data_IF_444598227804
#
_entry.id   IF_444598227804
#
_cell.length_a   1.000
_cell.length_b   1.000
_cell.length_c   1.000
_cell.angle_alpha   90.00
_cell.angle_beta   90.00
_cell.angle_gamma   90.00
#
_symmetry.space_group_name_H-M   'P 1'
#
loop_
_entity.id
_entity.type
_entity.pdbx_description
1 polymer ?
#
# COMPACT_ATOMS: atom_id res chain seq x y z
N UNK A 1 -18.95 10.54 9.93
CA UNK A 1 -17.67 10.12 8.65
C UNK A 1 -17.07 9.06 8.95
N UNK A 2 -16.43 8.20 8.15
CA UNK A 2 -16.32 7.04 8.15
C UNK A 2 -14.44 6.46 7.25
N UNK A 3 -13.97 5.82 7.83
CA UNK A 3 -12.61 5.34 7.16
C UNK A 3 -12.75 4.84 5.80
N UNK A 4 -11.65 5.10 4.74
CA UNK A 4 -12.19 4.96 2.96
C UNK A 4 -11.67 3.56 2.88
N UNK A 5 -12.65 3.09 1.82
CA UNK A 5 -12.81 1.68 1.85
C UNK A 5 -11.42 1.37 0.88
N UNK A 6 -10.64 0.34 1.63
CA UNK A 6 -9.72 -0.21 1.30
C UNK A 6 -9.57 -1.42 -0.02
N UNK A 7 -8.92 -1.47 -0.75
CA UNK A 7 -8.68 -2.04 -2.31
C UNK A 7 -9.78 -1.64 -3.41
N UNK A 8 -10.14 -0.46 -3.16
CA UNK A 8 -11.46 -0.07 -3.49
C UNK A 8 -10.79 0.63 -4.92
N UNK A 9 -11.23 0.44 -6.22
CA UNK A 9 -11.73 1.46 -7.49
C UNK A 9 -12.48 2.85 -6.89
N UNK A 10 -11.86 4.01 -7.45
CA UNK A 10 -13.10 5.32 -7.47
C UNK A 10 -14.41 4.94 -8.23
N UNK A 11 -15.32 5.47 -7.18
CA UNK A 11 -16.87 4.93 -7.29
C UNK A 11 -17.47 4.80 -8.88
N UNK A 12 -16.81 5.60 -9.59
CA UNK A 12 -17.32 5.29 -11.64
C UNK A 12 -16.64 4.27 -12.01
N UNK A 13 -15.79 3.36 -11.23
CA UNK A 13 -15.60 2.15 -12.24
C UNK A 13 -16.12 0.82 -11.48
N UNK A 14 -16.10 0.03 -12.25
CA UNK A 14 -16.59 -1.41 -12.40
C UNK A 14 -15.28 -2.27 -12.65
N UNK A 15 -14.30 -2.05 -12.41
CA UNK A 15 -13.10 -2.54 -12.09
C UNK A 15 -12.69 -4.00 -10.73
N UNK A 16 -13.50 -5.11 -11.10
CA UNK A 16 -13.86 -6.17 -9.89
C UNK A 16 -12.33 -6.35 -9.72
N UNK A 17 -12.01 -6.66 -9.14
CA UNK A 17 -10.31 -7.48 -9.04
C UNK A 17 -10.47 -9.29 -9.48
N UNK A 18 -9.62 -9.28 -10.56
CA UNK A 18 -10.32 -10.35 -11.16
C UNK A 18 -9.35 -12.03 -10.15
N UNK A 19 -9.99 -12.67 -10.35
CA UNK A 19 -9.36 -13.85 -9.42
C UNK A 19 -7.92 -14.37 -9.63
N UNK A 20 -7.64 -15.13 -8.68
CA UNK A 20 -5.95 -15.62 -9.35
C UNK A 20 -6.37 -16.49 -9.88
N UNK A 21 -7.12 -17.63 -10.15
CA UNK A 21 -7.09 -18.99 -10.69
C UNK A 21 -7.87 -18.68 -12.27
N UNK A 22 -7.95 -17.81 -13.17
CA UNK A 22 -8.75 -17.23 -13.81
C UNK A 22 -7.00 -16.88 -14.38
N UNK A 23 -6.31 -15.76 -14.14
CA UNK A 23 -4.87 -15.47 -14.62
C UNK A 23 -4.03 -16.25 -14.61
N UNK A 24 -3.83 -17.49 -13.73
CA UNK A 24 -2.89 -18.47 -13.80
C UNK A 24 -3.51 -19.65 -14.86
N UNK A 25 -4.61 -19.54 -14.96
CA UNK A 25 -5.05 -20.53 -16.16
C UNK A 25 -5.10 -19.72 -17.56
N UNK A 26 -4.60 -18.21 -17.63
CA UNK A 26 -4.70 -17.97 -18.52
C UNK A 26 -3.57 -17.49 -19.36
N UNK A 27 -2.82 -17.75 -18.44
CA UNK A 27 -1.25 -17.01 -18.17
C UNK A 27 -0.03 -17.65 -17.52
N UNK A 28 1.28 -18.04 -17.67
CA UNK A 28 2.28 -19.39 -17.29
C UNK A 28 2.48 -18.32 -16.68
N UNK A 29 1.92 -18.06 -15.28
CA UNK A 29 2.56 -17.22 -13.98
C UNK A 29 2.10 -18.06 -12.78
N UNK A 30 2.84 -18.24 -11.84
CA UNK A 30 1.94 -18.26 -10.24
C UNK A 30 1.80 -16.66 -9.28
N UNK A 31 0.67 -16.94 -8.24
CA UNK A 31 0.13 -15.98 -7.64
C UNK A 31 0.99 -16.54 -6.72
N UNK A 32 2.20 -15.31 -5.93
CA UNK A 32 2.72 -15.61 -4.78
C UNK A 32 2.13 -14.75 -3.65
N UNK A 33 1.39 -13.59 -4.11
CA UNK A 33 0.84 -12.68 -2.59
C UNK A 33 -0.28 -11.98 -3.45
N UNK A 34 -1.97 -11.62 -3.02
CA UNK A 34 -2.69 -11.02 -3.58
C UNK A 34 -2.87 -10.88 -1.76
N UNK A 35 -2.79 -9.03 -1.33
CA UNK A 35 -2.73 -8.88 -0.15
C UNK A 35 -2.57 -7.21 0.51
N UNK A 36 -3.56 -6.69 0.80
CA UNK A 36 -3.32 -5.32 1.87
C UNK A 36 -2.28 -4.90 1.53
N UNK A 37 -1.57 -3.14 1.49
CA UNK A 37 -0.46 -3.09 1.22
C UNK A 37 -0.63 -1.98 2.61
N UNK A 38 -0.21 -2.63 3.40
CA UNK A 38 -0.30 -2.33 4.91
C UNK A 38 0.56 -0.70 5.35
N UNK A 39 -0.47 -0.23 6.04
CA UNK A 39 0.46 1.44 6.19
C UNK A 39 0.27 2.26 4.61
N UNK A 40 -0.13 1.82 3.95
CA UNK A 40 -0.82 2.48 2.76
C UNK A 40 -1.72 3.48 2.79
N UNK A 41 -2.52 3.72 3.07
CA UNK A 41 -3.27 4.83 3.76
C UNK A 41 -2.63 6.24 4.34
N UNK A 42 -3.42 6.92 4.30
CA UNK A 42 -2.68 8.45 4.66
C UNK A 42 -3.61 7.99 5.84
N UNK A 43 -2.77 8.81 7.05
CA UNK A 43 -3.21 8.89 8.21
C UNK A 43 -4.54 9.93 8.36
N UNK A 44 -5.48 9.82 9.47
CA UNK A 44 -6.24 11.38 9.99
C UNK A 44 -6.96 11.00 10.91
N UNK A 45 -7.84 11.61 11.39
CA UNK A 45 -9.06 11.38 12.49
C UNK A 45 -10.30 10.29 11.50
N UNK A 46 -10.43 10.41 10.04
CA UNK A 46 -10.98 9.16 9.68
C UNK A 46 -9.33 8.87 8.14
N UNK A 47 -8.94 7.39 8.44
CA UNK A 47 -7.88 7.02 7.70
C UNK A 47 -8.53 6.52 5.92
N UNK A 48 -7.47 7.18 5.26
CA UNK A 48 -7.53 6.47 3.96
C UNK A 48 -7.87 5.02 3.77
N UNK A 49 -8.15 4.44 2.37
CA UNK A 49 -8.16 3.16 2.21
C UNK A 49 -6.94 2.51 1.94
N UNK A 50 -6.43 1.34 2.63
CA UNK A 50 -5.43 1.14 2.35
C UNK A 50 -5.27 0.51 0.12
N UNK A 51 -4.24 0.58 -0.23
CA UNK A 51 -4.31 -0.49 -1.31
C UNK A 51 -4.23 -1.38 -1.08
N UNK A 52 -3.43 -2.25 -2.22
CA UNK A 52 -3.22 -3.74 -2.08
C UNK A 52 -1.64 -3.83 -3.07
N UNK A 53 -1.02 -5.13 -2.42
CA UNK A 53 -0.15 -5.55 -3.67
C UNK A 53 -0.39 -6.63 -4.18
N UNK A 54 -0.31 -7.07 -5.72
CA UNK A 54 -0.37 -8.35 -6.29
C UNK A 54 1.12 -8.58 -6.95
N UNK A 55 1.74 -10.10 -6.62
CA UNK A 55 3.12 -10.75 -7.18
C UNK A 55 2.53 -11.70 -7.61
N UNK A 56 3.22 -11.86 -8.57
CA UNK A 56 3.36 -13.33 -9.68
C UNK A 56 4.71 -13.60 -10.09
N UNK A 57 5.25 -14.84 -9.98
CA UNK A 57 6.33 -15.60 -10.51
C UNK A 57 5.93 -15.96 -11.88
N UNK A 58 6.93 -15.62 -13.01
CA UNK A 58 6.34 -16.47 -14.30
C UNK A 58 7.22 -17.99 -14.40
N UNK A 59 6.66 -18.89 -15.04
CA UNK A 59 6.58 -19.92 -14.69
C UNK A 59 7.04 -20.64 -16.37
N UNK A 60 6.59 -20.19 -17.47
CA UNK A 60 6.62 -20.43 -19.18
C UNK A 60 8.21 -19.74 -19.41
N UNK A 61 8.49 -19.53 -20.37
CA UNK A 61 9.88 -19.43 -21.13
C UNK A 61 9.84 -17.95 -21.11
N UNK A 62 8.67 -17.08 -21.10
CA UNK A 62 8.87 -15.88 -21.08
C UNK A 62 7.17 -15.14 -20.83
N UNK A 63 7.11 -14.58 -19.93
CA UNK A 63 5.95 -13.33 -20.11
C UNK A 63 6.53 -11.55 -20.72
N UNK A 64 5.57 -11.19 -21.97
CA UNK A 64 5.91 -9.88 -21.99
C UNK A 64 4.33 -9.31 -21.29
N UNK A 65 4.79 -8.08 -20.50
CA UNK A 65 4.37 -6.91 -19.77
C UNK A 65 4.41 -5.80 -20.66
N UNK A 66 3.24 -5.42 -20.54
CA UNK A 66 2.65 -3.54 -20.69
C UNK A 66 2.01 -3.21 -19.38
N UNK A 67 2.64 -2.08 -18.97
CA UNK A 67 2.16 -1.71 -17.66
C UNK A 67 1.90 0.07 -18.06
N UNK A 68 0.49 0.28 -17.54
CA UNK A 68 -0.45 1.68 -17.58
C UNK A 68 -0.92 1.91 -15.99
N UNK A 69 0.34 2.65 -15.05
CA UNK A 69 -0.05 2.22 -13.91
C UNK A 69 0.53 4.50 -13.67
N UNK A 70 -0.77 5.35 -12.57
CA UNK A 70 -0.88 6.35 -11.90
C UNK A 70 -0.16 6.42 -10.84
N UNK A 71 0.58 7.49 -10.04
CA UNK A 71 0.68 7.80 -8.49
C UNK A 71 1.55 7.32 -8.19
N UNK A 72 2.87 7.00 -8.93
CA UNK A 72 4.32 7.03 -8.79
C UNK A 72 4.96 7.45 -8.13
N UNK A 73 4.89 8.86 -8.84
CA UNK A 73 5.17 10.19 -8.15
C UNK A 73 4.78 11.14 -7.27
N UNK A 74 3.74 11.17 -7.44
CA UNK A 74 2.22 12.11 -6.82
C UNK A 74 1.72 11.46 -5.83
N UNK A 75 1.97 11.56 -4.69
CA UNK A 75 1.00 10.80 -3.06
C UNK A 75 -0.27 11.50 -3.20
N UNK A 76 -1.76 10.33 -3.37
CA UNK A 76 -2.82 10.73 -2.71
C UNK A 76 -3.06 11.93 -1.27
N UNK A 77 -3.60 13.16 -1.76
CA UNK A 77 -3.22 14.59 -0.99
C UNK A 77 -4.37 13.93 0.12
N UNK A 78 -4.35 14.45 1.61
CA UNK A 78 -5.05 13.96 2.86
C UNK A 78 -6.06 15.28 2.58
N UNK A 79 -6.71 15.73 3.55
CA UNK A 79 -7.85 16.87 3.46
C UNK A 79 -8.31 17.15 4.81
N UNK A 80 -8.41 18.73 5.00
CA UNK A 80 -8.28 18.81 6.60
C UNK A 80 -7.36 18.74 7.39
N UNK A 81 -5.95 18.93 7.10
CA UNK A 81 -5.39 18.30 8.07
C UNK A 81 -5.13 16.40 7.65
N UNK A 82 -5.63 16.24 7.15
CA UNK A 82 -5.05 14.64 6.96
C UNK A 82 -4.24 14.51 6.21
N UNK A 83 -3.18 13.33 6.20
CA UNK A 83 -1.90 13.17 5.77
C UNK A 83 -2.10 12.08 4.26
N UNK A 84 -1.34 12.41 3.49
CA UNK A 84 -1.11 11.99 2.07
C UNK A 84 -0.93 10.07 2.13
N UNK A 85 -1.97 9.73 1.75
CA UNK A 85 -1.78 8.28 1.08
C UNK A 85 -0.13 7.76 0.41
N UNK A 86 0.42 6.75 0.83
CA UNK A 86 1.53 6.36 -0.15
C UNK A 86 1.32 6.14 -1.40
N UNK A 87 2.56 6.36 -2.45
CA UNK A 87 2.52 6.33 -3.92
C UNK A 87 2.18 4.84 -4.49
N UNK A 88 2.00 4.41 -5.71
CA UNK A 88 1.36 2.90 -5.89
C UNK A 88 3.48 2.84 -6.70
N UNK A 89 3.25 1.42 -6.96
CA UNK A 89 4.77 1.14 -7.33
C UNK A 89 4.83 0.13 -8.64
N UNK A 90 5.40 -0.69 -9.94
CA UNK A 90 5.67 -1.37 -10.49
C UNK A 90 7.13 -2.46 -9.94
N UNK A 91 7.21 -2.99 -9.54
CA UNK A 91 8.42 -3.78 -9.30
C UNK A 91 8.88 -4.84 -9.68
N UNK A 92 10.36 -5.45 -10.26
CA UNK A 92 10.56 -6.80 -10.57
C UNK A 92 11.33 -6.74 -10.03
N UNK A 93 11.61 -8.12 -9.43
CA UNK A 93 12.58 -9.38 -9.15
C UNK A 93 13.02 -10.39 -10.15
N UNK A 94 14.74 -10.40 -10.67
CA UNK A 94 14.74 -11.31 -11.44
C UNK A 94 14.93 -12.20 -10.75
N UNK A 95 14.75 -13.50 -11.80
CA UNK A 95 15.50 -14.81 -10.88
C UNK A 95 16.68 -15.39 -10.48
N UNK A 96 18.04 -14.23 -10.92
CA UNK A 96 18.88 -13.96 -10.14
C UNK A 96 19.48 -13.38 -9.14
N UNK A 97 18.22 -12.89 -8.49
CA UNK A 97 18.57 -11.42 -7.71
C UNK A 97 17.73 -11.24 -6.53
N UNK A 98 18.32 -11.42 -5.46
CA UNK A 98 18.19 -11.12 -4.22
C UNK A 98 16.69 -10.17 -4.32
N UNK A 99 17.02 -8.53 -4.57
CA UNK A 99 16.33 -7.19 -4.37
C UNK A 99 15.08 -6.83 -5.42
N UNK A 100 14.50 -5.92 -4.89
CA UNK A 100 13.29 -5.95 -5.76
C UNK A 100 14.00 -4.56 -5.94
N UNK A 101 13.61 -4.18 -8.01
CA UNK A 101 14.17 -3.07 -8.26
C UNK A 101 12.95 -2.59 -9.12
N UNK A 102 13.08 -1.21 -9.55
CA UNK A 102 12.21 -0.77 -11.18
C UNK A 102 12.39 -1.42 -12.13
N UNK A 103 11.41 -1.45 -12.81
CA UNK A 103 11.79 -1.60 -14.39
C UNK A 103 12.09 -0.65 -15.07
N UNK A 104 12.44 0.45 -14.66
CA UNK A 104 13.77 1.30 -15.42
C UNK A 104 15.01 0.91 -14.99
N UNK A 105 15.69 0.65 -13.71
CA UNK A 105 16.55 -0.01 -13.61
C UNK A 105 16.64 -1.00 -14.06
N UNK A 106 16.13 -2.10 -14.08
CA UNK A 106 15.75 -3.39 -14.70
C UNK A 106 16.30 -3.78 -15.95
N UNK A 107 15.22 -2.78 -16.61
CA UNK A 107 15.08 -2.77 -18.40
C UNK A 107 15.85 -1.38 -19.27
N UNK A 108 15.36 -0.45 -18.28
CA UNK A 108 15.75 0.82 -18.88
C UNK A 108 14.52 1.26 -19.39
N UNK A 109 13.97 1.11 -19.28
CA UNK A 109 12.39 2.01 -19.40
C UNK A 109 12.50 3.15 -19.12
N UNK A 110 12.33 4.10 -20.28
CA UNK A 110 11.58 5.67 -19.31
C UNK A 110 11.14 5.56 -18.38
N UNK A 111 9.88 4.97 -18.16
CA UNK A 111 9.10 5.20 -16.74
C UNK A 111 8.45 3.84 -16.56
N UNK A 112 9.41 4.07 -15.24
CA UNK A 112 8.37 2.74 -14.57
C UNK A 112 7.15 2.64 -14.30
N UNK A 113 6.19 3.20 -14.42
CA UNK A 113 4.85 2.79 -14.30
C UNK A 113 4.49 2.90 -15.58
N UNK A 114 4.68 3.23 -17.13
CA UNK A 114 4.55 3.81 -17.93
C UNK A 114 5.46 2.60 -19.51
N UNK A 115 5.20 1.84 -19.84
CA UNK A 115 5.93 0.82 -20.88
C UNK A 115 5.40 -0.16 -21.34
N UNK A 116 5.95 -0.79 -22.83
CA UNK A 116 5.51 -1.59 -23.82
C UNK A 116 6.59 -2.61 -23.83
N UNK A 117 5.75 -3.74 -23.57
CA UNK A 117 6.89 -5.60 -24.42
C UNK A 117 7.41 -5.60 -23.92
N UNK A 118 7.94 -5.19 -22.61
CA UNK A 118 8.92 -5.97 -21.96
C UNK A 118 9.24 -7.17 -21.69
N UNK A 119 9.88 -7.84 -21.76
CA UNK A 119 10.17 -9.23 -21.54
C UNK A 119 10.84 -10.03 -20.19
N UNK A 120 10.03 -10.46 -19.36
CA UNK A 120 10.65 -11.68 -17.82
C UNK A 120 10.70 -12.65 -18.66
N UNK A 121 11.78 -13.55 -17.73
CA UNK A 121 12.19 -14.84 -18.11
C UNK A 121 11.80 -15.74 -16.98
N UNK A 122 11.55 -16.99 -17.48
CA UNK A 122 10.95 -17.70 -16.03
C UNK A 122 11.87 -17.75 -14.67
N UNK A 123 10.97 -17.41 -13.87
CA UNK A 123 11.48 -17.44 -12.52
C UNK A 123 11.64 -16.02 -12.01
N UNK A 124 11.02 -15.72 -12.51
CA UNK A 124 11.07 -13.58 -12.31
C UNK A 124 10.03 -13.21 -11.79
N UNK A 125 9.80 -12.62 -11.25
CA UNK A 125 8.83 -11.66 -10.44
C UNK A 125 8.49 -10.62 -10.61
N UNK A 126 6.77 -9.91 -10.64
CA UNK A 126 6.06 -8.76 -10.69
C UNK A 126 5.78 -8.36 -9.69
N UNK A 127 5.93 -7.55 -9.00
CA UNK A 127 5.01 -7.40 -7.66
C UNK A 127 4.23 -5.60 -8.37
N UNK A 128 2.57 -5.25 -8.58
CA UNK A 128 2.04 -4.47 -8.78
C UNK A 128 1.37 -3.90 -7.90
N UNK A 129 1.90 -2.79 -6.90
CA UNK A 129 1.12 -2.07 -5.83
C UNK A 129 0.58 -0.44 -6.14
N UNK A 130 -0.72 -0.88 -5.50
CA UNK A 130 -1.44 0.37 -5.60
C UNK A 130 -1.33 1.18 -4.69
N UNK A 131 -1.67 2.51 -4.76
CA UNK A 131 -1.42 3.55 -3.97
C UNK A 131 -2.66 3.43 -2.70
N UNK A 132 -2.53 3.93 -1.51
CA UNK A 132 -3.74 4.13 -0.32
C UNK A 132 -4.32 5.44 -1.05
N UNK A 133 -5.35 5.46 -0.07
CA UNK A 133 -5.97 7.17 -0.39
C UNK A 133 -5.68 8.11 0.96
N UNK A 134 -5.68 9.32 0.73
CA UNK A 134 -5.57 10.30 1.64
C UNK A 134 -6.44 10.32 2.88
N UNK A 135 -5.68 10.66 4.52
CA UNK A 135 -6.43 10.71 4.93
C UNK A 135 -7.10 11.87 5.45
N UNK A 136 -8.30 11.99 6.13
CA UNK A 136 -9.35 13.32 6.57
C UNK A 136 -9.35 13.64 7.85
N UNK A 137 -8.98 14.88 7.81
CA UNK A 137 -8.85 15.33 9.57
C UNK A 137 -7.46 15.28 10.11
N UNK A 138 -7.39 15.57 10.99
CA UNK A 138 -5.81 15.82 12.47
C UNK A 138 -5.72 14.22 12.71
N UNK A 139 -4.85 13.27 12.34
CA UNK A 139 -4.50 12.16 12.73
C UNK A 139 -4.67 11.97 14.37
N UNK A 140 -4.33 13.28 15.46
CA UNK A 140 -4.31 13.32 16.44
C UNK A 140 -5.74 13.20 17.02
N UNK A 141 -6.97 13.29 16.06
CA UNK A 141 -7.79 13.39 16.76
C UNK A 141 -8.58 11.98 16.51
N UNK A 142 -8.12 11.00 15.99
CA UNK A 142 -8.48 9.96 16.08
C UNK A 142 -9.05 9.20 16.75
N UNK A 143 -9.65 8.32 17.32
CA UNK A 143 -10.42 7.34 18.31
C UNK A 143 -9.46 6.74 18.38
N UNK A 144 -8.56 6.35 19.87
CA UNK A 144 -7.70 5.53 19.91
C UNK A 144 -8.17 3.98 19.98
N UNK A 145 -9.19 3.93 19.92
CA UNK A 145 -9.80 2.51 19.81
C UNK A 145 -9.43 1.58 18.69
N UNK A 146 -10.16 2.53 17.58
CA UNK A 146 -9.68 2.80 16.18
C UNK A 146 -8.47 2.68 15.75
N UNK A 147 -7.70 2.97 16.41
CA UNK A 147 -6.51 3.10 16.18
C UNK A 147 -5.89 1.59 16.47
N UNK A 148 -5.81 1.49 17.82
CA UNK A 148 -5.50 -0.08 18.59
C UNK A 148 -6.80 -1.09 17.48
N UNK A 149 -7.69 -1.06 16.92
CA UNK A 149 -8.30 -1.85 16.27
C UNK A 149 -7.46 -1.93 15.03
N UNK A 150 -6.82 -1.26 14.01
CA UNK A 150 -6.23 -1.46 12.90
C UNK A 150 -4.86 -2.05 13.36
N UNK A 151 -4.47 -1.54 14.91
CA UNK A 151 -3.13 -2.42 14.89
C UNK A 151 -3.41 -4.37 15.53
N UNK A 152 -4.58 -4.23 15.91
CA UNK A 152 -5.38 -5.94 16.09
C UNK A 152 -5.49 -6.54 14.34
N UNK A 153 -5.60 -5.46 14.10
CA UNK A 153 -5.88 -6.51 11.99
C UNK A 153 -4.68 -6.13 11.32
N UNK A 154 -3.50 -6.52 11.96
CA UNK A 154 -2.25 -6.10 11.41
C UNK A 154 -2.28 -4.86 10.21
N UNK A 155 -2.97 -3.90 10.19
CA UNK A 155 -2.99 -2.88 8.99
C UNK A 155 -1.83 -1.81 9.21
N UNK A 156 -1.68 -2.00 10.65
CA UNK A 156 -0.55 -0.48 10.76
C UNK A 156 0.06 -1.46 11.81
N UNK A 157 1.74 -1.54 12.48
CA UNK A 157 2.12 -1.93 13.57
C UNK A 157 2.02 -0.69 14.51
N UNK A 158 2.29 -1.17 16.01
CA UNK A 158 1.98 -0.23 16.91
C UNK A 158 3.37 1.03 16.80
N UNK A 159 4.47 0.86 16.18
CA UNK A 159 5.36 2.02 15.92
C UNK A 159 4.71 3.25 14.67
N UNK A 160 3.92 2.57 13.66
CA UNK A 160 3.03 3.89 13.03
C UNK A 160 2.09 4.24 13.56
N UNK A 161 1.32 3.58 14.64
CA UNK A 161 0.11 3.80 15.44
C UNK A 161 1.09 5.10 16.36
N UNK A 162 1.79 5.36 16.82
CA UNK A 162 2.63 5.71 17.64
C UNK A 162 3.37 7.48 16.98
N UNK A 163 3.84 7.38 15.51
CA UNK A 163 4.57 7.92 14.70
C UNK A 163 3.17 8.89 13.52
N UNK A 164 2.36 8.37 13.77
CA UNK A 164 1.00 8.76 12.85
C UNK A 164 0.12 8.88 13.67
N UNK A 165 -0.39 8.68 15.01
CA UNK A 165 -1.78 8.77 15.42
C UNK A 165 -1.61 9.50 16.68
N UNK A 166 0.02 9.61 17.32
CA UNK A 166 0.52 9.78 18.53
C UNK A 166 -0.25 8.64 19.59
N UNK A 167 -0.73 7.63 19.32
CA UNK A 167 -0.58 6.34 20.05
C UNK A 167 -0.10 5.02 20.59
N UNK A 168 0.26 5.16 21.96
CA UNK A 168 1.16 3.82 22.12
C UNK A 168 0.49 2.85 22.71
N UNK A 169 0.75 1.88 21.95
CA UNK A 169 0.24 0.89 22.57
C UNK A 169 0.75 -0.28 21.99
N UNK A 170 0.53 -1.88 22.28
CA UNK A 170 1.40 -3.28 22.16
C UNK A 170 0.61 -3.65 20.93
N UNK A 171 1.49 -4.93 20.65
CA UNK A 171 0.96 -5.75 19.43
C UNK A 171 -0.64 -5.96 19.29
N UNK A 172 -1.09 -6.58 20.38
CA UNK A 172 -2.34 -6.74 20.73
C UNK A 172 -3.25 -5.56 20.68
N UNK A 173 -3.05 -4.58 20.37
CA UNK A 173 -4.14 -3.22 20.36
C UNK A 173 -4.07 -2.92 21.81
N UNK A 174 -3.46 -3.33 23.04
CA UNK A 174 -3.38 -2.81 24.55
C UNK A 174 -2.96 -1.20 24.48
N UNK A 175 -4.17 -0.11 25.00
CA UNK A 175 -3.48 1.13 24.66
C UNK A 175 -3.15 1.67 26.24
N UNK A 176 -2.17 2.17 25.76
CA UNK A 176 -1.29 2.88 27.22
C UNK A 176 -1.80 4.25 27.07
N UNK A 177 -3.21 4.60 27.89
CA UNK A 177 -3.64 6.09 27.84
C UNK A 177 -2.69 6.93 28.43
N UNK A 178 -1.69 6.79 29.18
CA UNK A 178 -0.51 7.53 29.89
C UNK A 178 0.23 8.45 29.04
N UNK A 179 0.72 6.88 27.94
CA UNK A 179 2.01 7.55 26.93
C UNK A 179 1.42 8.35 25.90
N UNK A 180 0.15 7.12 25.64
CA UNK A 180 -0.95 8.33 24.43
C UNK A 180 -1.15 9.57 24.61
N UNK A 181 -1.52 10.24 25.92
CA UNK A 181 -1.65 11.58 26.17
C UNK A 181 -0.79 12.09 26.18
N UNK A 182 0.43 12.07 26.64
CA UNK A 182 2.02 12.55 26.16
C UNK A 182 2.21 12.74 24.83
N UNK A 183 2.53 11.87 23.83
CA UNK A 183 2.73 11.47 22.88
C UNK A 183 1.98 12.45 21.94
N UNK A 184 0.60 12.30 22.55
CA UNK A 184 0.24 13.88 21.55
C UNK A 184 -0.14 15.19 22.03
N UNK A 185 0.42 15.48 23.22
CA UNK A 185 0.68 17.03 23.91
C UNK A 185 2.14 16.93 23.29
N UNK A 186 3.09 16.19 22.98
CA UNK A 186 4.39 16.24 22.31
C UNK A 186 3.92 16.91 20.83
N UNK A 187 3.35 16.11 19.98
CA UNK A 187 3.23 16.61 18.67
C UNK A 187 2.74 17.74 18.78
N UNK A 188 1.22 17.56 19.46
CA UNK A 188 0.82 18.92 18.72
C UNK A 188 1.41 20.48 19.45
N UNK A 189 2.79 20.39 20.14
CA UNK A 189 3.65 21.35 20.56
C UNK A 189 4.75 21.50 19.34
N UNK A 190 5.15 20.43 18.72
CA UNK A 190 5.76 20.33 17.81
C UNK A 190 5.14 21.04 16.63
N UNK A 191 4.27 21.04 16.12
CA UNK A 191 3.17 21.70 15.29
C UNK A 191 3.15 23.52 15.39
#
# INVERSE_FOLDING_TARGET
>A
TKDGNSACCIPNGNCALQPVEILETRYPILHEALAINEGSAGAGRNRGGFGYYRQFRVLGDYLRVSCFIEKEKTRPWGLFDGEPGKTAAMLVQRSTDEDWTTFTEAFGVACNGKFSDVRLGAGDRIRTVTSGGGGYGDPLDRDTDRVAEDVRQGFISPAMAAEEYGVACADDGTVDEAATAALRAEMRAGL
#
